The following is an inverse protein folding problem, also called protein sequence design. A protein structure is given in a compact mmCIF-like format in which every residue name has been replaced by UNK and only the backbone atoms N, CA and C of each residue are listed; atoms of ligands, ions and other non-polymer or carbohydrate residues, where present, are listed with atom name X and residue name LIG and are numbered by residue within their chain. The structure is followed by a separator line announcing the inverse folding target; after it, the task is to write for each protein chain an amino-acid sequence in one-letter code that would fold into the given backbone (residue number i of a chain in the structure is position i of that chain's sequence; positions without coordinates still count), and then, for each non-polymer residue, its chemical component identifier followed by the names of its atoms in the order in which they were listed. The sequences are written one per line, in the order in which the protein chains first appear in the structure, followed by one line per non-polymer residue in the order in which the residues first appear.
data_IF_179668458882
#
_entry.id   IF_179668458882
#
_cell.length_a   1.000
_cell.length_b   1.000
_cell.length_c   1.000
_cell.angle_alpha   90.00
_cell.angle_beta   90.00
_cell.angle_gamma   90.00
#
_symmetry.space_group_name_H-M   'P 1'
#
loop_
_entity.id
_entity.type
_entity.pdbx_description
1 polymer ?
#
# COMPACT_ATOMS: atom_id res chain seq x y z
N UNK A 1 3.26 77.88 63.83
CA UNK A 1 2.71 76.99 62.21
C UNK A 1 4.47 76.28 61.91
N UNK A 2 4.24 74.60 61.58
CA UNK A 2 4.72 73.71 61.13
C UNK A 2 4.57 73.70 59.88
N UNK A 3 5.91 73.99 58.81
CA UNK A 3 5.80 73.72 57.52
C UNK A 3 6.65 71.86 58.01
N UNK A 4 5.81 71.34 57.18
CA UNK A 4 6.06 70.01 57.14
C UNK A 4 7.02 70.07 55.59
N UNK A 5 8.24 69.66 55.92
CA UNK A 5 9.23 69.00 54.86
C UNK A 5 9.15 67.65 54.73
N UNK A 6 8.46 67.07 53.46
CA UNK A 6 8.31 65.91 52.61
C UNK A 6 9.32 65.96 51.63
N UNK A 7 10.04 64.88 52.20
CA UNK A 7 11.19 64.70 50.79
C UNK A 7 10.76 63.29 50.28
N UNK A 8 11.28 63.36 48.82
CA UNK A 8 11.21 62.68 47.46
C UNK A 8 11.98 60.76 47.90
N UNK A 9 11.33 60.11 48.31
CA UNK A 9 11.80 58.72 48.10
C UNK A 9 12.26 58.15 47.03
N UNK A 10 13.44 58.51 46.60
CA UNK A 10 14.09 58.20 46.04
C UNK A 10 14.66 56.60 45.83
N UNK A 11 13.49 55.67 46.03
CA UNK A 11 14.01 54.36 45.60
C UNK A 11 13.92 53.16 44.48
N UNK A 12 15.09 53.56 43.46
CA UNK A 12 14.79 52.52 42.50
C UNK A 12 16.00 52.43 41.56
N UNK A 13 17.01 51.67 42.25
CA UNK A 13 18.06 51.18 41.78
C UNK A 13 18.61 49.74 42.25
N UNK A 14 17.73 48.98 41.64
CA UNK A 14 18.23 47.61 41.89
C UNK A 14 17.33 46.37 41.08
N UNK A 15 16.35 46.83 40.08
CA UNK A 15 16.28 45.57 39.25
C UNK A 15 16.40 45.68 37.72
N UNK A 16 17.36 46.25 37.62
CA UNK A 16 18.51 45.27 36.06
C UNK A 16 18.57 44.35 35.62
N UNK A 17 18.86 43.49 37.13
CA UNK A 17 19.50 42.11 36.76
C UNK A 17 18.21 40.92 36.78
N UNK A 18 16.66 41.49 37.21
CA UNK A 18 15.54 41.25 36.49
C UNK A 18 15.40 40.87 35.22
N UNK A 19 15.36 42.26 34.55
CA UNK A 19 14.98 42.28 33.24
C UNK A 19 15.42 41.46 32.35
N UNK A 20 17.15 40.88 32.90
CA UNK A 20 18.41 40.14 31.77
C UNK A 20 17.48 38.74 32.00
N UNK A 21 17.59 38.21 33.49
CA UNK A 21 16.60 37.01 33.47
C UNK A 21 15.32 36.53 32.40
N UNK A 22 14.67 37.34 32.47
CA UNK A 22 13.43 37.82 32.06
C UNK A 22 13.41 37.41 30.56
N UNK A 23 14.84 38.26 29.94
CA UNK A 23 14.77 38.40 28.13
C UNK A 23 15.45 36.61 28.20
N UNK A 24 16.74 36.19 28.69
CA UNK A 24 16.97 34.58 28.54
C UNK A 24 15.93 33.89 28.14
N UNK A 25 15.11 33.95 29.17
CA UNK A 25 13.70 33.20 29.53
C UNK A 25 12.71 33.11 28.30
N UNK A 26 12.21 34.98 27.59
CA UNK A 26 11.74 34.73 26.52
C UNK A 26 12.29 33.85 25.40
N UNK A 27 13.51 34.33 25.53
CA UNK A 27 14.40 33.97 24.17
C UNK A 27 14.39 32.56 23.92
N UNK A 28 14.75 31.33 25.20
CA UNK A 28 14.59 30.39 25.21
C UNK A 28 13.11 29.61 24.71
N UNK A 29 12.06 30.25 25.20
CA UNK A 29 10.70 29.66 24.91
C UNK A 29 10.87 29.96 23.10
N UNK A 30 11.04 31.05 22.79
CA UNK A 30 10.87 31.21 20.98
C UNK A 30 11.91 29.93 20.21
N UNK A 31 13.08 30.12 21.25
CA UNK A 31 13.37 29.16 20.28
C UNK A 31 13.19 27.48 20.45
N UNK A 32 12.68 26.75 21.45
CA UNK A 32 12.28 25.61 21.43
C UNK A 32 10.55 26.02 20.90
N UNK A 33 9.82 26.82 20.50
CA UNK A 33 8.65 26.76 20.01
C UNK A 33 9.16 27.11 18.35
N UNK A 34 9.86 27.89 17.57
CA UNK A 34 10.21 27.44 16.47
C UNK A 34 11.27 26.07 16.51
N UNK A 35 11.69 25.80 16.80
CA UNK A 35 12.60 24.35 16.87
C UNK A 35 11.22 23.21 16.43
N UNK A 36 10.32 23.35 17.54
CA UNK A 36 9.09 22.18 17.34
C UNK A 36 8.27 22.51 16.12
N UNK A 37 8.34 23.62 15.46
CA UNK A 37 7.42 23.99 14.26
C UNK A 37 8.09 23.71 13.15
N UNK A 38 9.58 23.80 13.15
CA UNK A 38 10.28 23.52 12.07
C UNK A 38 10.38 21.97 12.01
N UNK A 39 10.50 20.67 13.14
CA UNK A 39 10.42 20.02 13.13
C UNK A 39 9.37 18.92 12.29
N UNK A 40 7.92 19.79 13.02
CA UNK A 40 6.57 19.33 12.55
C UNK A 40 6.45 19.79 10.86
N UNK A 41 6.70 20.75 10.67
CA UNK A 41 6.80 20.96 8.95
C UNK A 41 7.67 19.47 8.15
N UNK A 42 9.05 19.17 8.95
CA UNK A 42 9.88 18.63 8.26
C UNK A 42 9.20 17.27 8.14
N UNK A 43 7.93 16.81 9.20
CA UNK A 43 7.52 15.74 9.71
C UNK A 43 6.71 15.60 8.10
N UNK A 44 5.61 16.59 8.18
CA UNK A 44 5.05 16.81 7.10
C UNK A 44 5.17 16.82 5.77
N UNK A 45 6.90 17.09 5.20
CA UNK A 45 7.33 17.60 4.19
C UNK A 45 8.01 15.85 3.42
N UNK A 46 8.41 14.69 4.78
CA UNK A 46 9.20 14.30 4.15
C UNK A 46 7.87 12.78 3.57
N UNK A 47 8.21 12.86 2.54
CA UNK A 47 7.57 12.16 1.77
C UNK A 47 7.81 10.49 2.48
N UNK A 48 6.25 9.90 2.97
CA UNK A 48 6.31 8.58 3.82
C UNK A 48 6.58 7.75 2.49
N UNK A 49 7.68 7.35 2.59
CA UNK A 49 8.74 6.12 2.23
C UNK A 49 7.80 5.12 1.18
N UNK A 50 7.31 5.60 0.23
CA UNK A 50 6.25 4.67 -0.82
C UNK A 50 7.04 3.56 -1.14
N UNK A 51 6.39 2.51 -0.42
CA UNK A 51 7.03 1.14 -1.04
C UNK A 51 6.43 1.11 -2.42
N UNK A 52 8.26 1.46 -3.00
CA UNK A 52 8.17 1.63 -4.50
C UNK A 52 8.92 0.38 -5.26
N UNK A 53 8.19 0.01 -6.33
CA UNK A 53 8.30 -1.91 -6.71
C UNK A 53 9.69 -1.76 -7.65
N UNK A 54 10.63 -2.63 -7.07
CA UNK A 54 12.07 -2.34 -7.53
C UNK A 54 11.71 -2.99 -8.87
N UNK A 55 12.94 -2.13 -9.78
CA UNK A 55 12.66 -2.59 -11.26
C UNK A 55 13.40 -3.47 -11.42
N UNK A 56 12.77 -4.75 -12.67
CA UNK A 56 13.55 -5.80 -13.33
C UNK A 56 12.50 -6.71 -11.82
N UNK A 57 11.01 -6.56 -11.58
CA UNK A 57 10.07 -7.57 -11.17
C UNK A 57 9.87 -7.60 -12.93
N UNK A 58 9.62 -9.33 -13.05
CA UNK A 58 8.71 -9.73 -14.21
C UNK A 58 8.11 -10.61 -13.93
N UNK A 59 6.80 -11.23 -14.03
CA UNK A 59 5.98 -11.85 -14.37
C UNK A 59 5.88 -12.38 -15.32
N UNK A 60 5.17 -14.13 -15.73
CA UNK A 60 4.79 -14.92 -17.05
C UNK A 60 3.87 -15.37 -17.04
N UNK A 61 3.49 -16.06 -17.53
CA UNK A 61 2.27 -17.08 -17.47
C UNK A 61 2.93 -18.22 -18.47
N UNK A 62 2.84 -19.15 -17.58
CA UNK A 62 3.87 -20.76 -18.00
C UNK A 62 2.66 -21.62 -17.82
N UNK A 63 1.33 -21.73 -17.80
CA UNK A 63 0.46 -22.42 -17.73
C UNK A 63 -0.87 -21.80 -18.02
N UNK A 64 -1.69 -22.22 -18.92
CA UNK A 64 -3.02 -21.51 -19.06
C UNK A 64 -4.24 -22.16 -19.03
N UNK A 65 -5.26 -22.66 -18.34
CA UNK A 65 -6.47 -23.80 -19.48
C UNK A 65 -7.45 -23.02 -18.45
N UNK A 66 -8.62 -23.03 -19.76
CA UNK A 66 -9.46 -22.95 -19.59
C UNK A 66 -10.54 -24.13 -19.24
N UNK A 67 -11.38 -24.20 -18.00
CA UNK A 67 -12.26 -25.43 -18.45
C UNK A 67 -13.60 -24.81 -17.67
N UNK A 68 -14.93 -25.68 -18.09
CA UNK A 68 -15.88 -25.78 -17.30
C UNK A 68 -16.10 -26.91 -16.29
N UNK A 69 -17.13 -26.20 -14.82
CA UNK A 69 -17.42 -27.46 -13.92
C UNK A 69 -18.35 -27.16 -13.91
N UNK A 70 -19.51 -27.77 -13.53
CA UNK A 70 -20.95 -27.64 -12.72
C UNK A 70 -21.93 -26.50 -13.53
N UNK A 71 -21.34 -26.06 -14.80
CA UNK A 71 -21.68 -25.01 -15.04
C UNK A 71 -20.73 -23.06 -14.87
N UNK A 72 -19.95 -23.55 -14.15
CA UNK A 72 -19.13 -22.84 -13.49
C UNK A 72 -17.40 -22.77 -14.37
N UNK A 73 -17.47 -21.38 -15.38
CA UNK A 73 -16.42 -21.54 -15.75
C UNK A 73 -14.92 -21.50 -15.31
N UNK A 74 -14.07 -22.03 -15.37
CA UNK A 74 -12.68 -22.22 -14.14
C UNK A 74 -11.50 -21.97 -15.56
N UNK A 75 -10.93 -20.82 -14.61
CA UNK A 75 -9.12 -20.75 -15.36
C UNK A 75 -8.25 -21.24 -14.67
N UNK A 76 -7.56 -22.50 -14.94
CA UNK A 76 -6.41 -23.25 -14.04
C UNK A 76 -5.36 -22.16 -14.79
N UNK A 77 -4.72 -21.55 -14.18
CA UNK A 77 -3.53 -21.15 -14.41
C UNK A 77 -2.21 -20.99 -13.71
N UNK A 78 -0.81 -21.09 -13.86
CA UNK A 78 0.25 -21.64 -13.55
C UNK A 78 1.09 -19.83 -13.96
N UNK A 79 2.19 -19.09 -12.93
CA UNK A 79 2.63 -18.44 -13.16
C UNK A 79 4.12 -18.56 -13.13
N UNK A 80 5.30 -18.05 -13.99
CA UNK A 80 6.59 -17.89 -13.62
C UNK A 80 6.97 -16.44 -13.53
N UNK A 81 7.98 -16.98 -11.92
CA UNK A 81 8.99 -15.27 -12.11
C UNK A 81 9.80 -15.13 -12.90
N UNK A 82 10.37 -14.49 -13.96
CA UNK A 82 11.23 -14.01 -15.24
C UNK A 82 12.11 -13.00 -14.20
N UNK A 83 11.64 -12.51 -13.57
CA UNK A 83 12.29 -11.10 -12.66
C UNK A 83 13.93 -11.23 -12.28
N UNK A 84 14.13 -10.34 -11.33
CA UNK A 84 15.57 -10.80 -11.01
C UNK A 84 15.27 -10.34 -8.89
N UNK A 85 13.80 -10.21 -8.67
CA UNK A 85 13.36 -10.28 -7.39
C UNK A 85 12.41 -11.19 -6.82
N UNK A 86 12.33 -11.30 -5.85
CA UNK A 86 10.87 -12.18 -5.39
C UNK A 86 9.72 -11.02 -5.84
N UNK A 87 8.51 -12.02 -5.77
CA UNK A 87 7.52 -11.42 -6.06
C UNK A 87 6.32 -11.82 -5.01
N UNK A 88 5.62 -11.17 -3.67
CA UNK A 88 4.99 -11.60 -3.01
C UNK A 88 3.34 -12.12 -3.35
N UNK A 89 3.38 -10.90 -4.31
CA UNK A 89 1.64 -11.54 -4.81
C UNK A 89 1.36 -10.85 -6.01
N UNK A 90 0.23 -11.29 -6.60
CA UNK A 90 -0.13 -10.60 -7.85
C UNK A 90 -1.98 -10.62 -8.08
N UNK A 91 -1.90 -9.46 -8.26
CA UNK A 91 -3.15 -9.25 -8.79
C UNK A 91 -3.50 -9.91 -10.62
N UNK A 92 -4.72 -10.31 -10.00
CA UNK A 92 -5.49 -10.56 -11.96
C UNK A 92 -6.44 -10.16 -12.18
N UNK A 93 -6.50 -9.89 -13.33
CA UNK A 93 -7.51 -9.23 -13.87
C UNK A 93 -7.92 -9.97 -15.50
N UNK A 94 -9.26 -10.03 -15.72
CA UNK A 94 -9.98 -10.70 -16.82
C UNK A 94 -10.92 -9.55 -17.34
N UNK A 95 -10.90 -9.65 -18.93
CA UNK A 95 -11.58 -8.12 -19.56
C UNK A 95 -12.27 -9.15 -21.05
N UNK A 96 -12.80 -8.93 -21.42
CA UNK A 96 -13.44 -9.21 -23.16
C UNK A 96 -12.49 -8.13 -23.76
N UNK A 97 -12.10 -8.70 -24.62
CA UNK A 97 -11.36 -7.87 -25.88
C UNK A 97 -11.74 -6.34 -26.37
N UNK A 98 -10.84 -5.46 -26.18
CA UNK A 98 -11.50 -4.10 -26.56
C UNK A 98 -12.69 -3.45 -25.29
N UNK A 99 -12.49 -4.07 -24.16
CA UNK A 99 -13.25 -3.44 -23.12
C UNK A 99 -12.15 -2.81 -22.51
N UNK A 100 -12.69 -1.41 -21.55
CA UNK A 100 -11.43 -1.21 -20.86
C UNK A 100 -11.83 -1.39 -19.35
N UNK A 101 -12.88 -1.84 -18.86
CA UNK A 101 -12.99 -2.44 -17.58
C UNK A 101 -12.92 -3.75 -17.59
N UNK A 102 -11.65 -4.48 -16.74
CA UNK A 102 -11.76 -5.37 -16.18
C UNK A 102 -11.89 -5.99 -15.11
N UNK A 103 -12.55 -7.16 -14.63
CA UNK A 103 -12.60 -7.67 -13.27
C UNK A 103 -11.98 -8.41 -12.57
N UNK A 104 -12.08 -8.31 -11.73
CA UNK A 104 -10.78 -8.88 -10.81
C UNK A 104 -10.68 -10.24 -10.45
N UNK A 105 -10.34 -11.30 -10.70
CA UNK A 105 -9.99 -12.47 -10.43
C UNK A 105 -10.04 -12.97 -9.36
N UNK A 106 -9.51 -11.87 -7.95
CA UNK A 106 -9.38 -12.10 -6.74
C UNK A 106 -9.76 -11.04 -6.40
N UNK A 107 -11.49 -10.93 -5.98
CA UNK A 107 -12.11 -9.54 -5.49
C UNK A 107 -11.66 -9.56 -4.18
N UNK A 108 -11.37 -8.36 -3.35
CA UNK A 108 -11.48 -8.29 -1.75
C UNK A 108 -12.60 -8.43 -1.26
N UNK A 109 -13.61 -8.08 -2.08
CA UNK A 109 -15.00 -8.17 -1.66
C UNK A 109 -16.03 -9.25 -1.74
N UNK A 110 -15.73 -10.24 -2.68
CA UNK A 110 -16.39 -11.27 -2.80
C UNK A 110 -16.44 -12.34 -2.12
N UNK A 111 -16.91 -13.21 -1.85
CA UNK A 111 -16.33 -14.81 -1.42
C UNK A 111 -16.21 -15.37 -2.41
N UNK A 112 -15.44 -16.84 -1.58
CA UNK A 112 -15.89 -17.67 -3.15
C UNK A 112 -17.51 -18.01 -3.55
N UNK A 113 -18.67 -17.57 -3.27
CA UNK A 113 -19.98 -17.47 -3.71
C UNK A 113 -20.53 -16.40 -4.33
N UNK A 114 -19.15 -15.41 -4.70
CA UNK A 114 -19.81 -13.76 -5.74
C UNK A 114 -20.26 -12.93 -4.08
N UNK A 115 -20.78 -13.30 -3.17
CA UNK A 115 -21.46 -12.69 -1.96
C UNK A 115 -20.85 -11.64 -1.22
N UNK A 116 -21.04 -10.41 -1.64
CA UNK A 116 -20.61 -9.07 -0.87
C UNK A 116 -19.97 -9.67 0.43
N UNK A 117 -18.90 -9.41 1.17
CA UNK A 117 -18.32 -9.52 2.60
C UNK A 117 -18.59 -7.99 3.10
N UNK A 118 -19.40 -8.28 3.57
CA UNK A 118 -20.04 -6.80 4.12
C UNK A 118 -19.44 -6.35 5.53
N UNK A 119 -18.62 -7.83 6.29
CA UNK A 119 -17.82 -6.97 7.54
C UNK A 119 -16.29 -6.70 7.42
N UNK A 120 -16.05 -5.46 7.09
CA UNK A 120 -14.86 -5.11 7.10
C UNK A 120 -13.95 -5.41 7.67
N UNK A 121 -13.96 -6.39 9.34
CA UNK A 121 -12.67 -6.80 10.29
C UNK A 121 -12.83 -8.25 9.68
N UNK A 122 -13.26 -8.96 8.39
CA UNK A 122 -12.89 -10.06 7.42
C UNK A 122 -12.76 -9.57 6.64
N UNK A 123 -11.87 -9.00 6.00
CA UNK A 123 -11.02 -8.58 5.04
C UNK A 123 -9.84 -9.58 5.14
N UNK A 124 -9.83 -10.75 4.97
CA UNK A 124 -8.81 -11.49 4.61
C UNK A 124 -7.90 -10.41 3.50
N UNK A 125 -6.51 -10.53 4.21
CA UNK A 125 -5.03 -10.26 3.40
C UNK A 125 -4.90 -11.59 2.61
N UNK A 126 -5.54 -12.83 2.24
CA UNK A 126 -5.27 -13.92 1.81
C UNK A 126 -5.80 -13.88 0.32
N UNK A 127 -6.51 -13.23 -0.46
CA UNK A 127 -6.99 -12.84 -1.57
C UNK A 127 -5.72 -12.50 -2.54
N UNK A 128 -4.56 -12.85 -2.54
CA UNK A 128 -3.84 -12.63 -3.77
C UNK A 128 -2.90 -14.28 -4.52
N UNK A 129 -3.01 -13.78 -5.56
CA UNK A 129 -2.79 -15.38 -6.13
C UNK A 129 -1.52 -16.28 -5.44
N UNK A 130 -0.54 -15.53 -5.48
CA UNK A 130 0.57 -15.79 -4.84
C UNK A 130 0.95 -15.80 -2.75
N UNK A 131 -0.36 -15.13 -2.35
CA UNK A 131 -0.19 -15.02 -0.82
C UNK A 131 -0.58 -16.53 -0.49
N UNK A 132 0.42 -17.39 0.40
CA UNK A 132 0.05 -18.96 0.76
C UNK A 132 -0.81 -18.36 1.70
N UNK A 133 -1.65 -18.81 2.24
CA UNK A 133 -2.37 -18.67 3.72
C UNK A 133 -1.81 -19.66 4.92
N UNK A 134 -0.59 -20.14 4.53
CA UNK A 134 0.20 -21.38 4.92
C UNK A 134 1.70 -20.49 5.69
N UNK A 135 1.17 -20.17 7.22
CA UNK A 135 2.14 -18.60 7.65
C UNK A 135 3.45 -19.22 8.59
N UNK A 136 4.12 -20.21 7.25
CA UNK A 136 4.90 -21.30 7.50
C UNK A 136 6.28 -20.76 6.87
N UNK A 137 6.25 -20.58 5.65
CA UNK A 137 6.96 -19.89 5.30
C UNK A 137 7.17 -19.22 3.73
N UNK A 138 7.65 -18.27 4.03
CA UNK A 138 8.48 -16.77 2.55
C UNK A 138 6.98 -16.98 1.38
N UNK A 139 6.28 -17.11 1.69
CA UNK A 139 4.91 -16.61 0.78
C UNK A 139 5.06 -15.73 -0.78
N UNK A 140 5.55 -16.30 -1.26
CA UNK A 140 6.05 -15.52 -2.57
C UNK A 140 6.59 -16.41 -3.81
N UNK A 141 7.00 -15.82 -4.94
CA UNK A 141 7.45 -16.46 -6.11
C UNK A 141 8.98 -15.97 -6.00
N UNK A 142 9.91 -17.25 -5.84
CA UNK A 142 11.08 -16.26 -6.21
C UNK A 142 11.76 -16.40 -7.67
N UNK A 143 12.91 -15.45 -7.95
CA UNK A 143 12.92 -15.64 -9.00
C UNK A 143 13.48 -17.22 -9.80
N UNK A 144 13.02 -17.73 -10.95
CA UNK A 144 13.30 -18.75 -12.24
C UNK A 144 11.95 -20.13 -11.56
N UNK A 145 11.25 -19.25 -10.73
CA UNK A 145 10.70 -20.59 -9.83
C UNK A 145 8.79 -20.22 -10.52
N UNK A 146 8.47 -21.17 -10.57
CA UNK A 146 6.48 -21.89 -11.38
C UNK A 146 5.96 -21.89 -10.13
N UNK A 147 4.90 -20.83 -10.31
CA UNK A 147 3.69 -21.43 -8.71
C UNK A 147 3.11 -22.54 -9.24
N UNK A 148 2.49 -23.55 -8.03
CA UNK A 148 1.54 -24.52 -8.61
C UNK A 148 0.20 -23.60 -9.43
N UNK A 149 -0.44 -24.60 -10.23
CA UNK A 149 -1.46 -24.31 -11.03
C UNK A 149 -2.67 -24.46 -9.79
N UNK A 150 -2.98 -22.87 -10.29
CA UNK A 150 -4.33 -22.80 -8.95
C UNK A 150 -5.66 -22.53 -10.17
N UNK A 151 -6.48 -23.08 -9.52
CA UNK A 151 -8.02 -22.97 -9.94
C UNK A 151 -8.79 -21.60 -9.26
N UNK A 152 -9.12 -20.81 -10.68
CA UNK A 152 -9.85 -19.53 -10.41
C UNK A 152 -11.72 -19.69 -10.63
N UNK A 153 -12.16 -19.27 -10.14
CA UNK A 153 -13.75 -19.47 -10.33
C UNK A 153 -14.39 -18.58 -11.13
N UNK A 154 -13.95 -17.87 -12.64
CA UNK A 154 -14.96 -16.57 -12.42
C UNK A 154 -16.30 -16.84 -12.59
N UNK A 155 -16.37 -15.36 -11.37
CA UNK A 155 -18.07 -15.34 -11.18
C UNK A 155 -18.64 -14.35 -11.76
N UNK A 156 -17.65 -13.53 -12.75
CA UNK A 156 -18.57 -12.25 -13.40
C UNK A 156 -19.13 -13.28 -14.93
N UNK A 157 -20.91 -12.76 -15.07
CA UNK A 157 -21.45 -12.89 -16.32
C UNK A 157 -20.80 -12.53 -17.51
N UNK A 158 -19.57 -13.39 -17.61
CA UNK A 158 -18.84 -13.18 -18.78
C UNK A 158 -19.21 -13.41 -20.16
N UNK A 159 -19.42 -12.71 -21.08
CA UNK A 159 -20.59 -13.50 -22.25
C UNK A 159 -19.76 -14.34 -22.82
N UNK A 160 -20.13 -15.16 -23.73
CA UNK A 160 -19.86 -16.38 -24.19
C UNK A 160 -18.77 -15.77 -25.45
N UNK A 161 -18.17 -14.39 -25.36
CA UNK A 161 -16.88 -14.60 -26.29
C UNK A 161 -16.06 -15.16 -26.43
N UNK A 162 -15.19 -15.79 -27.40
CA UNK A 162 -13.90 -16.30 -27.36
C UNK A 162 -12.71 -15.79 -26.80
N UNK A 163 -12.98 -14.41 -26.95
CA UNK A 163 -11.78 -13.73 -26.75
C UNK A 163 -10.94 -13.04 -25.41
N UNK A 164 -10.89 -13.38 -24.53
CA UNK A 164 -10.21 -12.24 -23.16
C UNK A 164 -8.88 -11.86 -23.42
N UNK A 165 -8.66 -10.82 -22.27
CA UNK A 165 -7.19 -10.30 -22.19
C UNK A 165 -7.51 -10.74 -20.32
N UNK A 166 -6.40 -11.05 -20.34
CA UNK A 166 -5.81 -11.94 -18.77
C UNK A 166 -4.47 -10.56 -18.24
N UNK A 167 -4.96 -9.85 -17.34
CA UNK A 167 -3.69 -8.72 -16.93
C UNK A 167 -3.44 -9.49 -15.62
N UNK A 168 -2.01 -9.31 -15.54
CA UNK A 168 -1.02 -10.10 -14.23
C UNK A 168 -0.30 -8.66 -13.70
N UNK A 169 -0.53 -8.23 -12.48
CA UNK A 169 -0.09 -7.29 -11.96
C UNK A 169 0.85 -7.44 -11.05
N UNK A 170 2.12 -7.93 -11.01
CA UNK A 170 2.51 -8.74 -9.46
C UNK A 170 2.47 -6.99 -8.52
N UNK A 171 2.86 -7.60 -7.35
CA UNK A 171 2.53 -6.65 -5.94
C UNK A 171 3.92 -7.53 -4.90
N UNK A 172 4.28 -6.48 -4.32
CA UNK A 172 5.48 -7.00 -3.15
C UNK A 172 5.24 -6.37 -1.60
N UNK A 173 5.25 -7.07 -1.01
CA UNK A 173 5.25 -6.90 0.75
C UNK A 173 6.57 -6.09 1.00
N UNK A 174 6.29 -4.58 1.15
CA UNK A 174 7.45 -4.16 2.53
C UNK A 174 7.54 -4.86 3.57
N UNK A 175 8.88 -5.05 3.74
CA UNK A 175 9.79 -5.55 4.56
C UNK A 175 9.28 -4.36 5.78
N UNK A 176 9.17 -3.24 5.68
CA UNK A 176 9.34 -1.69 6.58
C UNK A 176 7.72 -2.12 7.11
N UNK A 177 7.02 -1.55 6.51
CA UNK A 177 5.50 -1.53 6.22
C UNK A 177 4.61 -2.45 6.71
N UNK A 178 4.96 -3.67 5.92
CA UNK A 178 4.00 -4.88 5.81
C UNK A 178 3.14 -4.61 5.00
N UNK A 179 2.78 -3.40 4.36
CA UNK A 179 2.05 -2.83 3.27
C UNK A 179 2.32 -3.45 1.96
N UNK A 180 1.61 -4.51 1.31
CA UNK A 180 1.37 -4.63 -0.64
C UNK A 180 1.41 -2.91 -1.05
N UNK A 181 2.37 -3.17 -2.51
CA UNK A 181 2.48 -2.35 -3.34
C UNK A 181 2.43 -2.84 -4.88
N UNK A 182 1.54 -2.67 -5.63
CA UNK A 182 1.46 -2.77 -7.03
C UNK A 182 2.30 -2.42 -7.69
N UNK A 183 2.81 -3.07 -8.82
CA UNK A 183 3.86 -3.29 -9.58
C UNK A 183 3.57 -2.86 -10.88
N UNK A 184 2.92 -1.21 -11.03
CA UNK A 184 2.49 -0.54 -12.20
C UNK A 184 3.42 -0.60 -14.12
N UNK A 185 4.41 -0.94 -13.13
CA UNK A 185 5.33 -0.67 -14.41
C UNK A 185 5.80 -2.06 -14.71
N UNK A 186 5.25 -3.17 -14.54
CA UNK A 186 5.52 -4.69 -14.70
C UNK A 186 4.27 -5.37 -15.03
N UNK A 187 3.06 -4.57 -15.73
CA UNK A 187 1.95 -5.46 -15.88
C UNK A 187 2.25 -6.04 -17.74
N UNK A 188 1.68 -7.65 -17.11
CA UNK A 188 1.63 -7.84 -18.51
C UNK A 188 0.01 -8.47 -19.15
N UNK A 189 0.06 -8.53 -20.17
CA UNK A 189 -1.33 -8.56 -20.73
C UNK A 189 -0.84 -9.23 -22.13
N UNK A 190 -1.65 -10.61 -21.56
CA UNK A 190 -2.36 -11.99 -22.68
C UNK A 190 -3.21 -11.93 -23.45
N UNK A 191 -3.82 -12.35 -24.18
CA UNK A 191 -4.89 -12.69 -24.92
C UNK A 191 -5.22 -14.28 -24.65
N UNK A 192 -6.22 -14.53 -24.34
CA UNK A 192 -6.62 -15.59 -24.05
C UNK A 192 -8.24 -16.38 -24.72
N UNK A 193 -8.06 -17.50 -25.06
CA UNK A 193 -9.41 -18.03 -25.79
C UNK A 193 -9.94 -18.96 -24.81
N UNK A 194 -10.74 -18.91 -24.43
CA UNK A 194 -11.86 -19.78 -23.58
C UNK A 194 -13.10 -20.15 -24.37
N UNK A 195 -12.39 -21.67 -24.73
CA UNK A 195 -13.06 -22.76 -25.68
C UNK A 195 -14.07 -23.45 -25.35
#
# INVERSE_FOLDING_TARGET
MMKGLLLPDKKYKRKRAVSEIVSYTLLIIIAIGVSSLVYYFLMLQTPKEKTECKEGISLGIDYIKCGINNNERIITLSLLNNGRFKVDAAYIRVGEEGKSVRYWLNDPDKDDNGKSVSDPKDKREDKFYLSSSDSSTNAGLSPGKLSLPREHKIFASIPDSSNYILEIEPAIISETTGKLAACETAVITQKITCS
#
